data_IF_314865409855
#
_entry.id   IF_314865409855
#
_cell.length_a   1.000
_cell.length_b   1.000
_cell.length_c   1.000
_cell.angle_alpha   90.00
_cell.angle_beta   90.00
_cell.angle_gamma   90.00
#
_symmetry.space_group_name_H-M   'P 1'
#
loop_
_entity.id
_entity.type
_entity.pdbx_description
1 polymer ?
#
# COMPACT_ATOMS: atom_id res chain seq x y z
N UNK A 1 -11.21 18.40 -10.84
CA UNK A 1 -11.60 17.37 -10.30
C UNK A 1 -10.24 16.46 -10.39
N UNK A 2 -9.80 16.78 -8.64
CA UNK A 2 -8.48 16.40 -8.40
C UNK A 2 -8.41 14.59 -8.22
N UNK A 3 -7.38 14.52 -8.07
CA UNK A 3 -6.76 12.39 -7.70
C UNK A 3 -7.49 12.68 -6.25
N UNK A 4 -8.00 11.82 -5.89
CA UNK A 4 -8.65 11.73 -4.60
C UNK A 4 -8.06 10.33 -3.70
N UNK A 5 -7.24 9.58 -4.50
CA UNK A 5 -5.53 9.51 -3.32
C UNK A 5 -4.94 8.49 -4.53
N UNK A 6 -3.24 9.52 -4.64
CA UNK A 6 -2.26 8.89 -5.30
C UNK A 6 -1.22 8.27 -4.47
N UNK A 7 -1.13 6.95 -4.36
CA UNK A 7 0.19 6.21 -3.91
C UNK A 7 1.34 6.16 -4.50
N UNK A 8 2.33 6.28 -4.11
CA UNK A 8 3.79 6.33 -4.57
C UNK A 8 4.64 5.41 -3.93
N UNK A 9 4.92 4.84 -4.70
CA UNK A 9 6.20 3.53 -4.13
C UNK A 9 5.98 2.83 -3.03
N UNK A 10 4.71 2.44 -3.15
CA UNK A 10 4.30 1.13 -1.81
C UNK A 10 5.09 0.02 -2.27
N UNK A 11 5.33 0.06 -0.45
CA UNK A 11 5.99 -1.73 -0.69
C UNK A 11 5.40 -1.97 0.59
N UNK A 12 5.61 -3.48 0.64
CA UNK A 12 5.29 -4.33 2.01
C UNK A 12 5.82 -4.81 1.94
N UNK A 13 6.69 -5.08 3.19
CA UNK A 13 7.87 -6.37 3.87
C UNK A 13 7.04 -7.06 4.69
N UNK A 14 7.07 -8.68 4.93
CA UNK A 14 6.96 -9.44 5.79
C UNK A 14 8.44 -10.11 6.33
N UNK A 15 8.24 -10.19 7.71
CA UNK A 15 9.19 -10.77 8.48
C UNK A 15 9.91 -9.87 9.44
N UNK A 16 11.12 -10.14 10.27
CA UNK A 16 11.79 -9.07 11.03
C UNK A 16 12.81 -8.47 10.52
N UNK A 17 13.46 -8.97 9.56
CA UNK A 17 14.48 -8.19 9.02
C UNK A 17 14.10 -6.82 7.80
N UNK A 18 12.58 -6.20 8.23
CA UNK A 18 12.20 -5.15 7.29
C UNK A 18 12.85 -3.89 7.07
N UNK A 19 13.76 -3.50 7.72
CA UNK A 19 14.50 -2.53 7.57
C UNK A 19 15.45 -2.14 6.41
N UNK A 20 16.08 -3.68 6.91
CA UNK A 20 17.38 -4.16 5.78
C UNK A 20 16.70 -4.33 4.40
N UNK A 21 15.74 -5.36 4.29
CA UNK A 21 14.96 -5.43 3.30
C UNK A 21 14.77 -4.12 2.33
N UNK A 22 14.24 -3.51 3.15
CA UNK A 22 13.67 -1.64 2.45
C UNK A 22 14.78 -1.22 1.82
N UNK A 23 15.88 -1.02 2.63
CA UNK A 23 17.51 -0.13 2.13
C UNK A 23 17.95 -0.92 0.66
N UNK A 24 17.86 -2.45 0.77
CA UNK A 24 18.40 -3.54 -0.08
C UNK A 24 16.89 -3.18 -1.41
N UNK A 25 15.70 -2.43 -1.24
CA UNK A 25 14.72 -2.28 -2.28
C UNK A 25 15.28 -1.06 -2.73
N UNK A 26 15.24 -0.02 -2.24
CA UNK A 26 15.62 1.88 -2.61
C UNK A 26 17.59 1.42 -3.79
N UNK A 27 18.32 0.50 -2.87
CA UNK A 27 18.82 -0.35 -4.08
C UNK A 27 19.27 -1.32 -5.21
N UNK A 28 17.76 -1.35 -5.55
CA UNK A 28 17.48 -2.01 -7.04
C UNK A 28 17.34 -3.20 -7.19
N UNK A 29 17.86 -3.95 -5.11
CA UNK A 29 17.87 -5.47 -5.33
C UNK A 29 16.74 -6.05 -5.97
N UNK A 30 17.27 -7.35 -6.53
CA UNK A 30 15.96 -8.31 -6.37
C UNK A 30 14.79 -8.82 -5.12
N UNK A 31 14.10 -9.02 -5.44
CA UNK A 31 12.98 -9.87 -4.71
C UNK A 31 13.58 -10.91 -3.93
N UNK A 32 14.36 -11.55 -4.71
CA UNK A 32 15.07 -13.49 -4.86
C UNK A 32 16.34 -13.07 -4.36
N UNK A 33 17.53 -12.19 -3.98
CA UNK A 33 18.31 -11.34 -3.19
C UNK A 33 18.31 -11.00 -2.03
N UNK A 34 16.81 -10.10 -1.90
CA UNK A 34 16.53 -9.83 -0.39
C UNK A 34 15.72 -10.68 0.37
N UNK A 35 14.95 -11.87 0.04
CA UNK A 35 14.50 -12.98 0.62
C UNK A 35 15.78 -13.61 1.16
N UNK A 36 17.11 -14.40 0.19
CA UNK A 36 17.97 -15.33 0.90
C UNK A 36 19.00 -14.25 1.68
N UNK A 37 19.25 -12.92 1.43
CA UNK A 37 19.97 -11.82 2.78
C UNK A 37 18.98 -11.82 3.65
N UNK A 38 17.87 -11.30 4.01
CA UNK A 38 17.45 -10.66 4.81
C UNK A 38 16.30 -11.97 5.91
N UNK A 39 15.75 -13.02 4.77
CA UNK A 39 14.70 -13.66 5.70
C UNK A 39 13.27 -13.21 4.71
N UNK A 40 13.50 -11.88 4.25
CA UNK A 40 11.64 -11.12 4.71
C UNK A 40 11.45 -11.23 3.41
N UNK A 41 10.29 -11.63 2.74
CA UNK A 41 9.25 -11.42 1.59
C UNK A 41 8.80 -10.22 1.57
N UNK A 42 8.80 -9.94 -0.01
CA UNK A 42 8.73 -8.76 -0.46
C UNK A 42 6.60 -8.94 -1.06
N UNK A 43 6.16 -8.72 -0.56
CA UNK A 43 4.66 -8.64 -1.23
C UNK A 43 4.21 -7.90 -1.62
N UNK A 44 4.39 -6.30 -1.50
CA UNK A 44 4.16 -5.45 -2.95
C UNK A 44 5.28 -4.63 -3.07
N UNK A 45 6.15 -4.64 -4.36
CA UNK A 45 7.04 -4.10 -4.60
C UNK A 45 6.87 -2.65 -5.43
N UNK A 46 7.64 -1.76 -4.85
CA UNK A 46 7.15 -0.42 -5.83
C UNK A 46 6.11 -0.22 -6.73
N UNK A 47 4.87 -0.31 -6.03
CA UNK A 47 3.50 -0.22 -6.75
C UNK A 47 3.35 1.78 -7.11
N UNK A 48 3.41 2.30 -8.12
CA UNK A 48 3.58 3.67 -8.30
C UNK A 48 2.52 3.93 -8.99
N UNK A 49 1.51 3.32 -9.63
CA UNK A 49 0.69 3.82 -10.00
C UNK A 49 -0.86 3.18 -9.41
N UNK A 50 -0.90 3.44 -8.44
CA UNK A 50 -3.06 2.57 -8.01
C UNK A 50 -3.01 3.82 -7.70
N UNK A 51 -4.40 4.91 -8.50
CA UNK A 51 -4.92 5.85 -8.75
C UNK A 51 -6.61 5.23 -8.02
N UNK A 52 -7.39 5.49 -6.77
CA UNK A 52 -8.30 4.57 -6.46
C UNK A 52 -9.08 5.86 -6.05
N UNK A 53 -10.75 6.10 -6.36
CA UNK A 53 -11.19 6.84 -6.14
C UNK A 53 -11.92 6.72 -4.39
N UNK A 54 -11.80 7.24 -3.24
CA UNK A 54 -12.50 6.83 -2.57
C UNK A 54 -13.85 7.69 -2.14
N UNK A 55 -14.55 7.31 -2.54
CA UNK A 55 -15.74 7.75 -2.29
C UNK A 55 -16.53 7.80 -1.01
N UNK A 56 -16.17 9.05 -0.19
CA UNK A 56 -16.65 8.86 1.08
C UNK A 56 -18.16 9.03 0.73
N UNK A 57 -19.24 8.29 0.76
CA UNK A 57 -20.39 8.43 0.41
C UNK A 57 -20.94 7.85 1.87
N UNK A 58 -20.20 7.97 3.31
CA UNK A 58 -20.65 7.26 4.53
C UNK A 58 -21.54 8.39 5.37
N UNK A 59 -21.23 9.72 5.10
CA UNK A 59 -22.46 10.83 5.68
C UNK A 59 -23.53 10.86 5.12
N UNK A 60 -23.66 10.77 4.21
CA UNK A 60 -25.45 11.21 3.40
C UNK A 60 -26.12 9.73 3.74
N UNK A 61 -25.80 8.38 3.39
CA UNK A 61 -26.37 7.52 3.77
C UNK A 61 -27.04 6.92 5.58
N UNK A 62 -26.30 7.66 6.14
CA UNK A 62 -27.00 7.44 7.83
C UNK A 62 -28.03 8.48 7.88
N UNK A 63 -28.04 9.57 6.78
CA UNK A 63 -29.46 10.10 6.76
C UNK A 63 -30.74 9.95 6.02
N UNK A 64 -30.53 9.06 5.55
CA UNK A 64 -31.22 7.78 4.80
C UNK A 64 -31.83 6.90 5.77
N UNK A 65 -30.86 6.48 6.36
CA UNK A 65 -31.45 5.23 8.04
C UNK A 65 -31.93 5.51 8.54
N UNK A 66 -31.85 6.44 9.34
CA UNK A 66 -32.65 7.32 10.00
C UNK A 66 -33.73 7.93 9.87
N UNK A 67 -34.37 8.52 8.87
CA UNK A 67 -35.40 9.13 8.02
C UNK A 67 -36.12 8.08 7.50
N UNK A 68 -36.20 6.72 7.84
CA UNK A 68 -37.02 6.08 7.56
C UNK A 68 -37.61 4.80 9.16
N UNK A 69 -37.02 5.26 10.07
CA UNK A 69 -37.83 5.13 11.08
C UNK A 69 -38.74 5.98 11.80
#
# INVERSE_FOLDING_TARGET
MGNILEVRHLTKIFGKKQKVALEMIKQGKSKTEIFKKTGATVGVYDAASMSKKVKYSLLWDFRAVVNQL
#
